data_IF_043306197712
#
_entry.id   IF_043306197712
#
_cell.length_a   1.000
_cell.length_b   1.000
_cell.length_c   1.000
_cell.angle_alpha   90.00
_cell.angle_beta   90.00
_cell.angle_gamma   90.00
#
_symmetry.space_group_name_H-M   'P 1'
#
loop_
_entity.id
_entity.type
_entity.pdbx_description
1 polymer ?
#
# COMPACT_ATOMS: atom_id res chain seq x y z
N UNK A 1 -44.68 -17.86 14.95
CA UNK A 1 -43.50 -17.38 14.01
C UNK A 1 -42.38 -16.94 15.04
N UNK A 2 -42.92 -16.19 16.19
CA UNK A 2 -42.17 -14.90 17.39
C UNK A 2 -40.53 -15.76 17.30
N UNK A 3 -40.44 -17.25 17.64
CA UNK A 3 -38.47 -17.54 17.94
C UNK A 3 -37.61 -17.90 16.78
N UNK A 4 -38.29 -17.86 15.41
CA UNK A 4 -36.94 -17.86 14.44
C UNK A 4 -36.95 -16.40 14.25
N UNK A 5 -37.95 -15.60 14.37
CA UNK A 5 -37.41 -14.06 14.23
C UNK A 5 -36.61 -13.49 15.01
N UNK A 6 -36.58 -13.45 16.59
CA UNK A 6 -35.62 -13.41 17.92
C UNK A 6 -34.44 -13.79 17.62
N UNK A 7 -34.40 -15.48 17.07
CA UNK A 7 -32.92 -16.27 17.10
C UNK A 7 -32.41 -15.34 16.24
N UNK A 8 -32.86 -14.84 14.77
CA UNK A 8 -32.00 -13.93 13.48
C UNK A 8 -31.52 -13.13 14.38
N UNK A 9 -32.41 -12.07 14.73
CA UNK A 9 -32.19 -10.94 15.60
C UNK A 9 -30.74 -10.92 16.61
N UNK A 10 -30.84 -11.41 17.06
CA UNK A 10 -29.83 -12.33 18.16
C UNK A 10 -28.39 -12.67 17.36
N UNK A 11 -28.86 -13.68 16.00
CA UNK A 11 -27.67 -13.89 15.67
C UNK A 11 -26.58 -12.94 14.68
N UNK A 12 -27.63 -11.76 14.38
CA UNK A 12 -27.66 -10.30 13.43
C UNK A 12 -26.51 -9.57 14.78
N UNK A 13 -27.29 -9.18 16.00
CA UNK A 13 -26.67 -9.10 17.09
C UNK A 13 -25.13 -9.29 17.46
N UNK A 14 -25.04 -10.39 17.25
CA UNK A 14 -23.62 -11.44 17.85
C UNK A 14 -23.22 -11.05 16.68
N UNK A 15 -23.42 -11.32 15.87
CA UNK A 15 -22.33 -11.08 14.34
C UNK A 15 -21.55 -9.82 14.07
N UNK A 16 -22.65 -8.73 14.41
CA UNK A 16 -22.27 -7.19 14.47
C UNK A 16 -21.27 -6.99 15.61
N UNK A 17 -21.61 -7.56 16.88
CA UNK A 17 -20.88 -7.32 18.01
C UNK A 17 -18.98 -7.51 17.54
N UNK A 18 -19.08 -8.91 17.08
CA UNK A 18 -17.51 -9.95 16.48
C UNK A 18 -17.30 -8.61 15.83
N UNK A 19 -17.24 -8.37 14.46
CA UNK A 19 -17.52 -7.51 13.61
C UNK A 19 -16.72 -6.06 13.97
N UNK A 20 -17.28 -5.37 15.01
CA UNK A 20 -16.79 -4.23 15.87
C UNK A 20 -15.57 -4.52 16.24
N UNK A 21 -15.71 -5.57 17.37
CA UNK A 21 -14.79 -6.22 18.14
C UNK A 21 -13.43 -6.36 17.51
N UNK A 22 -13.41 -6.96 16.14
CA UNK A 22 -12.32 -6.87 15.16
C UNK A 22 -11.65 -5.86 15.09
N UNK A 23 -12.78 -4.83 14.66
CA UNK A 23 -12.10 -3.92 13.47
C UNK A 23 -11.35 -2.95 14.72
N UNK A 24 -12.06 -2.84 16.00
CA UNK A 24 -11.49 -2.42 17.35
C UNK A 24 -9.71 -2.54 17.66
N UNK A 25 -9.58 -4.16 17.72
CA UNK A 25 -8.33 -4.70 17.55
C UNK A 25 -7.19 -4.32 17.11
N UNK A 26 -7.98 -4.56 15.28
CA UNK A 26 -7.29 -4.01 14.26
C UNK A 26 -6.46 -2.58 14.45
N UNK A 27 -7.69 -1.76 14.78
CA UNK A 27 -7.37 -0.43 14.79
C UNK A 27 -6.25 -0.26 15.86
N UNK A 28 -6.34 -0.99 16.60
CA UNK A 28 -5.35 -0.70 18.01
C UNK A 28 -4.07 -1.37 17.74
N UNK A 29 -4.01 -2.18 17.06
CA UNK A 29 -2.72 -3.02 16.23
C UNK A 29 -2.30 -2.56 15.21
N UNK A 30 -2.62 -1.60 14.05
CA UNK A 30 -2.39 -0.40 13.47
C UNK A 30 -1.95 0.48 14.04
N UNK A 31 -2.40 1.03 14.93
CA UNK A 31 -1.89 2.58 15.76
C UNK A 31 -0.59 2.12 16.43
N UNK A 32 -0.49 0.81 16.75
CA UNK A 32 0.79 0.15 17.94
C UNK A 32 2.19 0.28 16.76
N UNK A 33 2.00 -0.35 15.74
CA UNK A 33 2.48 -0.54 14.71
C UNK A 33 3.18 0.76 14.01
N UNK A 34 1.59 1.74 14.05
CA UNK A 34 2.72 3.50 13.55
C UNK A 34 3.43 3.62 14.62
N UNK A 35 3.31 3.71 15.41
CA UNK A 35 3.99 4.33 16.73
C UNK A 35 5.44 3.57 16.81
N UNK A 36 5.68 2.30 16.16
CA UNK A 36 6.74 1.84 16.13
C UNK A 36 7.58 1.89 14.69
N UNK A 37 7.08 2.64 14.17
CA UNK A 37 7.26 3.31 12.44
C UNK A 37 7.18 1.52 11.67
N UNK A 38 6.73 0.72 11.55
CA UNK A 38 6.43 -0.80 10.89
C UNK A 38 5.69 0.13 9.18
N UNK A 39 5.03 1.02 9.65
CA UNK A 39 4.19 1.29 8.33
C UNK A 39 5.85 1.91 7.34
N UNK A 40 6.48 1.70 6.49
CA UNK A 40 6.87 2.54 5.83
C UNK A 40 6.44 2.60 4.03
N UNK A 41 5.40 1.73 3.73
CA UNK A 41 5.52 2.31 2.51
C UNK A 41 5.81 1.08 1.38
N UNK A 42 5.38 1.67 0.31
CA UNK A 42 5.90 0.14 -0.46
C UNK A 42 7.18 0.68 -0.68
N UNK A 43 8.50 -0.27 0.04
CA UNK A 43 9.68 0.32 -0.58
C UNK A 43 10.19 0.63 -2.51
N UNK A 44 11.28 0.63 -2.22
CA UNK A 44 11.55 1.48 -3.28
C UNK A 44 12.53 0.19 -4.39
N UNK A 45 12.17 0.37 -5.62
CA UNK A 45 13.50 -0.76 -6.65
C UNK A 45 14.37 0.27 -6.41
N UNK A 46 15.25 0.08 -5.52
CA UNK A 46 16.61 0.82 -5.62
C UNK A 46 17.53 0.38 -6.48
N UNK A 47 17.77 -0.86 -7.12
CA UNK A 47 18.78 -1.41 -8.40
C UNK A 47 17.75 -0.52 -9.68
N UNK A 48 16.57 -0.55 -9.99
CA UNK A 48 16.13 -0.37 -10.95
C UNK A 48 16.25 1.16 -10.78
N UNK A 49 16.10 1.64 -10.00
CA UNK A 49 16.30 2.96 -9.70
C UNK A 49 17.91 3.61 -9.70
N UNK A 50 18.88 3.01 -9.49
CA UNK A 50 20.14 3.46 -9.87
C UNK A 50 20.44 3.46 -11.12
N UNK A 51 20.04 2.07 -11.95
CA UNK A 51 20.07 1.98 -13.54
C UNK A 51 19.48 2.97 -13.92
N UNK A 52 18.20 3.40 -13.96
CA UNK A 52 17.94 5.00 -14.45
C UNK A 52 18.75 5.73 -14.21
N UNK A 53 19.12 6.23 -12.86
CA UNK A 53 20.01 7.16 -13.10
C UNK A 53 21.30 7.27 -13.46
N UNK A 54 21.64 6.35 -13.77
CA UNK A 54 23.10 6.20 -14.77
C UNK A 54 22.64 6.48 -16.23
N UNK A 55 21.52 5.51 -16.56
CA UNK A 55 21.23 5.83 -17.72
C UNK A 55 20.75 7.46 -18.19
N UNK A 56 19.99 7.97 -17.39
CA UNK A 56 20.03 9.47 -17.26
C UNK A 56 21.06 10.48 -17.35
N UNK A 57 21.90 10.15 -16.58
CA UNK A 57 23.40 10.80 -16.28
C UNK A 57 24.47 10.52 -17.85
N UNK A 58 24.14 9.64 -18.43
CA UNK A 58 24.82 8.73 -19.61
C UNK A 58 23.90 9.64 -20.85
N UNK A 59 22.62 10.47 -20.44
CA UNK A 59 22.19 11.69 -21.96
C UNK A 59 21.20 11.09 -22.39
N UNK A 60 21.01 9.78 -21.76
CA UNK A 60 20.25 8.55 -22.75
C UNK A 60 18.38 9.25 -23.24
N UNK A 61 17.76 9.33 -23.99
CA UNK A 61 16.37 10.02 -24.03
C UNK A 61 15.31 9.07 -23.70
N UNK A 62 14.83 10.19 -23.24
CA UNK A 62 13.32 9.48 -22.05
C UNK A 62 12.65 8.43 -22.43
N UNK A 63 12.58 7.75 -23.71
CA UNK A 63 11.83 6.92 -24.54
C UNK A 63 12.77 5.76 -24.78
N UNK A 64 13.57 5.82 -24.78
CA UNK A 64 14.42 4.68 -24.92
C UNK A 64 14.87 4.10 -22.97
N UNK A 65 14.76 5.04 -22.00
CA UNK A 65 14.66 4.68 -20.92
C UNK A 65 13.55 4.24 -20.67
N UNK A 66 12.60 4.56 -20.91
CA UNK A 66 11.06 3.53 -20.76
C UNK A 66 11.23 2.18 -21.22
N UNK A 67 11.77 2.28 -22.52
CA UNK A 67 11.17 0.94 -23.28
C UNK A 67 12.14 0.31 -22.51
N UNK A 68 13.68 0.38 -21.97
CA UNK A 68 14.51 -0.70 -21.86
C UNK A 68 13.97 -0.95 -19.93
N UNK A 69 13.83 -0.30 -19.33
CA UNK A 69 13.13 -0.68 -17.65
C UNK A 69 12.10 -0.55 -17.82
N UNK A 70 10.80 -0.55 -18.82
CA UNK A 70 9.46 -1.00 -18.12
C UNK A 70 8.85 0.57 -17.37
N UNK A 71 9.63 1.49 -16.94
CA UNK A 71 9.22 2.34 -15.97
C UNK A 71 8.07 3.32 -16.77
N UNK A 72 7.44 4.13 -15.99
CA UNK A 72 6.56 5.62 -15.87
C UNK A 72 7.62 6.34 -16.30
N UNK A 73 7.32 7.49 -17.04
CA UNK A 73 7.38 8.48 -17.20
C UNK A 73 7.32 9.23 -16.08
N UNK A 74 6.21 9.02 -15.15
CA UNK A 74 6.21 10.00 -14.01
C UNK A 74 7.33 9.11 -12.92
N UNK A 75 7.75 7.95 -13.19
CA UNK A 75 8.72 7.36 -12.28
C UNK A 75 10.47 8.24 -12.52
N UNK A 76 10.69 8.20 -13.73
CA UNK A 76 11.44 8.91 -14.56
C UNK A 76 11.87 10.24 -14.35
N UNK A 77 10.25 11.08 -14.11
CA UNK A 77 10.89 12.69 -14.11
C UNK A 77 11.03 13.16 -12.54
N UNK A 78 10.49 12.29 -11.56
CA UNK A 78 11.00 11.66 -9.82
C UNK A 78 12.12 11.37 -9.81
N UNK A 79 12.75 10.73 -10.48
CA UNK A 79 14.31 10.44 -10.77
C UNK A 79 15.10 10.99 -10.98
N UNK A 80 14.77 11.82 -12.49
CA UNK A 80 15.21 12.82 -12.68
C UNK A 80 15.42 13.86 -11.48
N UNK A 81 14.57 14.34 -11.44
CA UNK A 81 14.54 15.40 -9.83
C UNK A 81 15.68 15.47 -8.47
N UNK A 82 15.82 14.16 -8.62
CA UNK A 82 16.64 13.62 -7.56
C UNK A 82 18.22 13.40 -7.85
N UNK A 83 18.68 13.07 -9.27
CA UNK A 83 19.87 13.19 -9.58
C UNK A 83 20.37 14.44 -9.76
#
# INVERSE_FOLDING_TARGET
AAINGMMLDMLAAIARKDYEDRRRRQSQGIEKARRSGLYRGRPEDAKRNAAIVKMLKDGQSWNSIVSATGCSRSTLSRLAKRA
#
